data_IF_236341147021
#
_entry.id   IF_236341147021
#
_cell.length_a   1.000
_cell.length_b   1.000
_cell.length_c   1.000
_cell.angle_alpha   90.00
_cell.angle_beta   90.00
_cell.angle_gamma   90.00
#
_symmetry.space_group_name_H-M   'P 1'
#
loop_
_entity.id
_entity.type
_entity.pdbx_description
1 polymer ?
#
# COMPACT_ATOMS: atom_id res chain seq x y z
N UNK A 1 26.21 24.85 -3.96
CA UNK A 1 25.18 23.24 -4.40
C UNK A 1 23.93 23.27 -3.74
N UNK A 2 23.53 24.05 -2.42
CA UNK A 2 22.40 23.85 -1.94
C UNK A 2 20.62 24.38 -2.54
N UNK A 3 21.75 25.64 -3.80
CA UNK A 3 20.33 25.59 -4.73
C UNK A 3 19.65 25.12 -5.41
N UNK A 4 20.88 24.37 -6.25
CA UNK A 4 19.98 22.97 -6.95
C UNK A 4 19.51 22.25 -6.78
N UNK A 5 20.20 21.49 -5.43
CA UNK A 5 19.09 20.62 -4.53
C UNK A 5 17.75 21.13 -3.95
N UNK A 6 17.51 22.26 -3.76
CA UNK A 6 15.78 22.80 -3.15
C UNK A 6 15.42 23.10 -4.74
N UNK A 7 16.07 23.16 -6.04
CA UNK A 7 15.15 23.49 -7.08
C UNK A 7 15.21 21.73 -7.44
N UNK A 8 15.53 20.56 -7.76
CA UNK A 8 15.69 19.34 -8.05
C UNK A 8 14.34 18.88 -6.79
N UNK A 9 14.63 19.42 -5.69
CA UNK A 9 13.83 18.46 -4.86
C UNK A 9 12.14 19.60 -5.20
N UNK A 10 12.07 20.75 -5.42
CA UNK A 10 10.82 21.48 -5.72
C UNK A 10 10.01 20.89 -7.21
N UNK A 11 11.17 20.30 -8.21
CA UNK A 11 10.67 20.41 -10.02
C UNK A 11 10.13 18.64 -9.41
N UNK A 12 10.71 17.66 -8.49
CA UNK A 12 10.42 16.52 -8.40
C UNK A 12 9.15 16.37 -7.42
N UNK A 13 9.29 17.70 -6.67
CA UNK A 13 7.41 17.39 -5.75
C UNK A 13 6.73 17.47 -7.00
N UNK A 14 6.73 19.10 -7.35
CA UNK A 14 5.68 19.06 -8.23
C UNK A 14 5.28 18.07 -9.20
N UNK A 15 6.28 17.42 -9.81
CA UNK A 15 6.05 16.52 -11.11
C UNK A 15 5.07 15.28 -10.59
N UNK A 16 5.87 15.11 -9.07
CA UNK A 16 4.72 14.24 -8.11
C UNK A 16 3.70 14.16 -8.18
N UNK A 17 2.96 15.33 -7.49
CA UNK A 17 1.84 15.93 -6.94
C UNK A 17 1.24 16.16 -8.51
N UNK A 18 1.52 17.07 -9.86
CA UNK A 18 0.22 17.03 -10.80
C UNK A 18 0.17 15.65 -11.38
N UNK A 19 1.49 14.71 -11.85
CA UNK A 19 1.04 13.43 -12.19
C UNK A 19 -0.27 12.71 -10.82
N UNK A 20 0.27 12.58 -9.55
CA UNK A 20 -1.03 12.39 -8.86
C UNK A 20 -2.35 12.47 -8.83
N UNK A 21 -2.61 14.06 -9.02
CA UNK A 21 -3.84 15.26 -9.65
C UNK A 21 -4.14 14.18 -11.26
N UNK A 22 -3.44 14.01 -11.91
CA UNK A 22 -3.75 13.64 -13.29
C UNK A 22 -4.25 12.10 -13.10
N UNK A 23 -3.87 11.48 -12.74
CA UNK A 23 -4.13 9.93 -13.31
C UNK A 23 -4.73 9.66 -11.90
N UNK A 24 -4.92 10.44 -10.33
CA UNK A 24 -5.83 9.35 -9.49
C UNK A 24 -6.85 10.60 -8.47
N UNK A 25 -6.83 11.86 -8.64
CA UNK A 25 -7.40 12.99 -8.63
C UNK A 25 -8.79 12.93 -8.65
N UNK A 26 -9.20 12.66 -9.38
CA UNK A 26 -10.71 12.02 -10.00
C UNK A 26 -11.35 11.42 -9.14
N UNK A 27 -10.30 10.20 -9.19
CA UNK A 27 -10.72 8.78 -8.85
C UNK A 27 -11.07 8.90 -6.91
N UNK A 28 -10.03 9.74 -6.51
CA UNK A 28 -9.61 10.11 -4.91
C UNK A 28 -11.28 11.04 -4.67
N UNK A 29 -11.31 11.80 -4.91
CA UNK A 29 -12.35 12.73 -4.84
C UNK A 29 -13.84 12.23 -4.71
N UNK A 30 -14.44 11.32 -5.78
CA UNK A 30 -15.61 10.14 -5.78
C UNK A 30 -15.67 9.09 -4.64
N UNK A 31 -14.61 9.22 -3.93
CA UNK A 31 -14.40 7.45 -3.68
C UNK A 31 -14.36 7.85 -1.89
N UNK A 32 -15.70 7.45 -1.22
CA UNK A 32 -15.91 7.77 -0.20
C UNK A 32 -14.86 6.45 1.10
N UNK A 33 -14.64 5.67 0.19
CA UNK A 33 -14.05 4.73 1.36
C UNK A 33 -12.37 4.81 1.35
N UNK A 34 -11.94 5.37 2.47
CA UNK A 34 -10.45 5.21 3.19
C UNK A 34 -9.73 3.96 2.35
N UNK A 35 -10.10 2.79 2.77
CA UNK A 35 -9.30 2.09 1.98
C UNK A 35 -9.12 1.94 0.92
N UNK A 36 -10.30 2.03 -0.03
CA UNK A 36 -9.95 2.00 -1.41
C UNK A 36 -8.93 3.23 -2.07
N UNK A 37 -9.09 4.36 -1.39
CA UNK A 37 -8.45 5.28 -1.24
C UNK A 37 -6.93 5.22 -1.17
N UNK A 38 -6.26 4.92 0.13
CA UNK A 38 -5.17 4.15 0.04
C UNK A 38 -4.75 3.52 -0.61
N UNK A 39 -5.18 2.31 -1.34
CA UNK A 39 -4.94 1.15 -2.18
C UNK A 39 -4.83 2.16 -3.60
N UNK A 40 -5.34 2.89 -3.89
CA UNK A 40 -5.42 3.69 -5.01
C UNK A 40 -3.67 4.07 -5.65
N UNK A 41 -3.38 5.49 -3.85
CA UNK A 41 -2.76 6.27 -3.68
C UNK A 41 -1.24 4.98 -3.65
N UNK A 42 -1.46 3.51 -2.77
CA UNK A 42 -0.17 2.76 -3.34
C UNK A 42 -0.09 2.54 -4.73
N UNK A 43 -0.54 1.99 -5.61
CA UNK A 43 -0.38 1.44 -7.02
C UNK A 43 0.22 2.46 -7.82
N UNK A 44 -0.58 4.20 -7.72
CA UNK A 44 0.02 5.12 -7.94
C UNK A 44 1.44 5.07 -7.62
N UNK A 45 1.86 5.24 -6.34
CA UNK A 45 3.11 5.44 -6.17
C UNK A 45 4.12 4.06 -6.84
N UNK A 46 3.75 3.16 -6.75
CA UNK A 46 3.94 1.83 -6.90
C UNK A 46 4.48 2.05 -8.71
N UNK A 47 3.65 2.43 -9.28
CA UNK A 47 3.78 2.75 -10.99
C UNK A 47 4.96 4.02 -10.78
N UNK A 48 4.43 5.23 -10.58
CA UNK A 48 5.47 6.29 -10.82
C UNK A 48 7.19 5.67 -10.21
N UNK A 49 7.25 5.54 -9.26
CA UNK A 49 8.31 4.90 -8.67
C UNK A 49 9.23 3.92 -9.66
N UNK A 50 7.90 2.85 -10.37
CA UNK A 50 8.87 1.85 -10.95
C UNK A 50 9.12 2.16 -12.56
N UNK A 51 8.65 3.42 -13.36
CA UNK A 51 9.24 4.26 -14.28
C UNK A 51 9.99 5.15 -14.05
N UNK A 52 10.34 5.74 -12.85
CA UNK A 52 11.40 6.45 -12.80
C UNK A 52 12.77 5.44 -12.05
N UNK A 53 12.39 4.15 -11.93
CA UNK A 53 13.41 3.13 -11.77
C UNK A 53 13.87 2.72 -13.20
N UNK A 54 12.82 2.15 -14.02
CA UNK A 54 13.09 2.40 -15.18
C UNK A 54 13.97 2.88 -16.13
N UNK A 55 14.08 4.13 -15.97
CA UNK A 55 14.64 5.45 -16.98
C UNK A 55 16.12 4.90 -16.62
N UNK A 56 16.82 4.91 -15.83
CA UNK A 56 18.44 4.62 -15.50
C UNK A 56 18.60 3.37 -16.22
N UNK A 57 17.72 2.65 -16.04
CA UNK A 57 18.00 0.82 -16.85
C UNK A 57 18.17 0.64 -17.89
N UNK A 58 16.75 1.74 -18.16
CA UNK A 58 17.08 2.28 -20.22
C UNK A 58 18.32 2.58 -20.70
N UNK A 59 18.90 3.49 -20.04
CA UNK A 59 20.19 4.31 -20.05
C UNK A 59 21.55 3.23 -20.32
N UNK A 60 21.46 2.40 -19.56
CA UNK A 60 22.66 1.01 -18.97
C UNK A 60 22.72 0.93 -20.19
N UNK A 61 21.31 0.05 -20.34
CA UNK A 61 20.57 -0.83 -21.84
C UNK A 61 21.35 -0.30 -23.55
N UNK A 62 20.75 1.11 -23.21
CA UNK A 62 21.00 2.26 -24.49
C UNK A 62 22.92 1.85 -24.31
N UNK A 63 23.42 2.34 -23.72
CA UNK A 63 25.03 2.45 -23.31
C UNK A 63 25.92 0.67 -23.86
N UNK A 64 24.99 -0.19 -23.49
CA UNK A 64 25.56 -1.60 -23.38
C UNK A 64 25.03 -1.97 -24.58
N UNK A 65 24.25 -1.39 -25.55
CA UNK A 65 23.73 -2.23 -26.52
C UNK A 65 23.40 -3.62 -26.49
N UNK A 66 22.63 -3.58 -25.07
CA UNK A 66 22.02 -5.14 -25.28
C UNK A 66 20.24 -4.95 -25.54
N UNK A 67 20.07 -5.32 -26.89
CA UNK A 67 19.06 -5.38 -27.70
C UNK A 67 17.80 -6.31 -27.23
N UNK A 68 18.47 -7.01 -26.38
CA UNK A 68 16.81 -8.22 -25.77
C UNK A 68 16.69 -7.06 -24.02
N UNK A 69 17.98 -6.73 -23.39
CA UNK A 69 16.65 -5.41 -22.16
C UNK A 69 16.29 -4.44 -22.79
N UNK A 70 16.69 -3.82 -24.00
CA UNK A 70 15.75 -2.27 -24.55
C UNK A 70 14.82 -3.08 -25.43
N UNK A 71 14.45 -3.60 -25.94
CA UNK A 71 13.09 -4.77 -26.31
C UNK A 71 12.51 -4.44 -25.01
N UNK A 72 12.25 -5.33 -24.36
CA UNK A 72 11.73 -5.53 -23.07
C UNK A 72 11.34 -4.61 -21.99
N UNK A 73 12.38 -3.58 -22.18
CA UNK A 73 12.24 -1.84 -21.41
C UNK A 73 11.31 -1.21 -21.59
N UNK A 74 11.78 -1.33 -23.15
CA UNK A 74 10.65 -0.54 -24.03
C UNK A 74 9.16 -1.18 -24.03
N UNK A 75 9.06 -2.38 -24.23
CA UNK A 75 7.61 -3.04 -23.93
C UNK A 75 7.05 -2.25 -22.23
N UNK A 76 8.28 -2.37 -21.42
CA UNK A 76 7.77 -2.11 -20.30
C UNK A 76 7.41 -0.80 -19.67
N UNK A 77 8.24 0.34 -20.26
CA UNK A 77 7.90 2.01 -20.43
C UNK A 77 6.61 2.34 -21.19
N UNK A 78 5.85 1.11 -21.49
CA UNK A 78 4.24 1.36 -22.33
C UNK A 78 3.50 0.82 -21.59
N UNK A 79 3.41 -0.58 -20.87
CA UNK A 79 3.00 -0.82 -20.13
C UNK A 79 2.49 0.02 -18.81
N UNK A 80 3.15 0.56 -18.09
CA UNK A 80 3.54 1.22 -16.86
C UNK A 80 2.53 2.54 -17.18
N UNK A 81 2.75 3.50 -17.83
CA UNK A 81 1.90 4.43 -18.67
C UNK A 81 0.05 4.25 -18.96
N UNK A 82 0.43 3.15 -19.59
CA UNK A 82 -1.17 2.27 -20.09
C UNK A 82 -1.72 1.83 -18.50
N UNK A 83 -1.15 1.39 -17.63
CA UNK A 83 -1.77 1.19 -16.46
C UNK A 83 -2.43 2.37 -15.47
N UNK A 84 -1.41 3.65 -15.73
CA UNK A 84 -1.79 4.59 -15.29
C UNK A 84 -2.94 5.19 -15.76
N UNK A 85 -3.03 5.10 -16.93
CA UNK A 85 -4.26 5.88 -18.27
C UNK A 85 -5.47 4.81 -17.52
N UNK A 86 -5.29 3.42 -17.47
CA UNK A 86 -6.54 2.58 -17.05
C UNK A 86 -6.41 3.10 -15.48
N UNK A 87 -5.95 3.61 -14.26
CA UNK A 87 -6.48 4.07 -13.33
C UNK A 87 -7.13 5.30 -13.27
N UNK A 88 -6.86 6.62 -14.18
CA UNK A 88 -7.19 7.28 -14.48
C UNK A 88 -8.78 7.74 -15.62
N UNK A 89 -8.89 6.35 -16.01
CA UNK A 89 -10.30 5.72 -16.81
C UNK A 89 -11.37 5.41 -15.75
N UNK A 90 -10.90 5.13 -14.59
CA UNK A 90 -11.55 4.48 -13.67
C UNK A 90 -11.52 2.80 -13.45
N UNK A 91 -10.81 2.20 -14.12
CA UNK A 91 -10.54 0.49 -14.20
C UNK A 91 -10.35 -0.12 -12.60
N UNK A 92 -10.74 -0.75 -12.39
CA UNK A 92 -10.82 -0.87 -11.02
C UNK A 92 -9.26 -1.76 -10.48
N UNK A 93 -9.28 -0.97 -9.25
CA UNK A 93 -7.58 -1.50 -9.00
C UNK A 93 -6.94 -2.33 -8.68
N UNK A 94 -7.95 -3.79 -8.80
CA UNK A 94 -7.70 -4.87 -8.34
C UNK A 94 -7.16 -5.20 -9.95
N UNK A 95 -7.90 -5.24 -10.60
CA UNK A 95 -7.10 -5.61 -12.33
C UNK A 95 -6.16 -5.20 -12.75
N UNK A 96 -5.79 -3.57 -12.22
CA UNK A 96 -4.36 -2.87 -12.74
C UNK A 96 -3.76 -3.22 -11.91
N UNK A 97 -3.92 -3.83 -10.99
CA UNK A 97 -2.67 -4.38 -9.91
C UNK A 97 -2.36 -5.61 -10.68
N UNK A 98 -3.08 -6.22 -10.99
CA UNK A 98 -2.80 -7.90 -11.30
C UNK A 98 -1.86 -7.72 -13.21
N UNK A 99 -2.62 -6.90 -13.54
CA UNK A 99 -1.70 -6.89 -14.77
C UNK A 99 -0.36 -5.88 -14.60
N UNK A 100 -0.80 -5.08 -13.90
CA UNK A 100 1.65 -4.81 -12.95
C UNK A 100 1.80 -5.89 -12.63
N UNK A 101 1.60 -6.59 -11.71
CA UNK A 101 2.08 -7.66 -10.85
C UNK A 101 2.94 -8.58 -12.38
N UNK A 102 1.69 -9.02 -12.82
CA UNK A 102 2.05 -10.08 -14.23
C UNK A 102 3.19 -9.51 -14.99
N UNK A 103 3.28 -8.78 -15.52
CA UNK A 103 3.99 -8.01 -16.22
C UNK A 103 5.60 -7.26 -16.12
N UNK A 104 5.37 -7.00 -14.25
CA UNK A 104 6.57 -7.03 -13.48
C UNK A 104 7.33 -8.23 -13.38
N UNK A 105 6.69 -9.38 -13.52
CA UNK A 105 7.08 -10.63 -13.22
C UNK A 105 7.16 -11.40 -14.21
N UNK A 106 6.56 -11.39 -15.80
CA UNK A 106 7.13 -11.94 -17.05
C UNK A 106 8.07 -11.42 -17.73
N UNK A 107 8.45 -10.32 -17.74
CA UNK A 107 9.38 -9.66 -18.64
C UNK A 107 11.09 -9.77 -18.26
N UNK A 108 11.15 -9.70 -16.63
CA UNK A 108 12.15 -9.64 -16.06
C UNK A 108 12.54 -11.60 -16.25
N UNK A 109 11.68 -12.47 -16.49
CA UNK A 109 11.67 -13.91 -16.63
C UNK A 109 12.35 -14.06 -18.14
N UNK A 110 11.28 -13.09 -18.82
CA UNK A 110 11.98 -13.41 -20.28
C UNK A 110 13.23 -12.72 -20.69
N UNK A 111 13.58 -12.11 -20.06
CA UNK A 111 14.89 -11.30 -19.62
C UNK A 111 16.08 -11.87 -19.16
N UNK A 112 15.48 -12.41 -18.48
CA UNK A 112 16.62 -13.47 -17.41
C UNK A 112 16.88 -14.98 -18.56
N UNK A 113 16.09 -14.76 -19.18
CA UNK A 113 15.91 -16.52 -19.88
C UNK A 113 16.75 -15.82 -21.19
N UNK A 114 16.66 -15.18 -21.90
CA UNK A 114 17.45 -14.58 -23.24
C UNK A 114 19.17 -14.44 -23.05
N UNK A 115 19.13 -13.57 -21.76
CA UNK A 115 20.66 -13.39 -20.88
C UNK A 115 21.13 -14.48 -20.65
N UNK A 116 20.12 -15.84 -20.26
CA UNK A 116 21.19 -16.97 -19.31
C UNK A 116 21.67 -16.05 -18.53
N UNK A 117 21.14 -15.36 -17.56
CA UNK A 117 21.28 -15.01 -16.16
C UNK A 117 20.31 -15.21 -15.04
N UNK A 118 20.72 -16.82 -14.90
CA UNK A 118 19.24 -17.29 -13.55
C UNK A 118 19.76 -16.90 -12.09
N UNK A 119 18.98 -16.27 -11.63
CA UNK A 119 18.66 -15.70 -10.25
C UNK A 119 19.81 -14.95 -10.21
N UNK A 120 20.08 -13.95 -11.00
CA UNK A 120 21.16 -12.73 -10.40
C UNK A 120 20.15 -11.77 -9.71
N UNK A 121 20.56 -11.32 -8.80
CA UNK A 121 20.41 -10.23 -7.78
C UNK A 121 19.16 -9.17 -8.47
N UNK A 122 19.45 -8.45 -9.60
CA UNK A 122 18.64 -7.75 -10.44
C UNK A 122 17.34 -8.39 -10.55
N UNK A 123 17.33 -9.59 -10.99
CA UNK A 123 15.59 -10.23 -11.65
C UNK A 123 15.14 -10.46 -10.06
N UNK A 124 16.03 -11.36 -9.24
CA UNK A 124 15.57 -11.72 -8.01
C UNK A 124 14.91 -10.45 -7.10
N UNK A 125 15.36 -9.58 -6.97
CA UNK A 125 14.69 -8.40 -6.09
C UNK A 125 13.46 -7.96 -7.22
N UNK A 126 13.16 -7.73 -8.64
CA UNK A 126 12.23 -7.56 -9.43
C UNK A 126 11.00 -8.28 -9.02
N UNK A 127 11.36 -9.98 -9.23
CA UNK A 127 10.34 -10.82 -9.17
C UNK A 127 9.71 -10.94 -7.03
N UNK A 128 10.52 -10.54 -6.50
CA UNK A 128 10.15 -10.36 -4.88
C UNK A 128 8.92 -8.68 -5.15
N UNK A 129 9.72 -7.95 -5.59
CA UNK A 129 8.45 -6.48 -5.60
C UNK A 129 7.47 -6.69 -5.96
N UNK A 130 6.98 -7.68 -7.25
CA UNK A 130 5.82 -7.89 -8.16
C UNK A 130 5.33 -8.89 -6.88
N UNK A 131 5.70 -10.06 -6.50
CA UNK A 131 4.79 -10.68 -5.90
C UNK A 131 4.48 -10.15 -4.22
N UNK A 132 5.11 -9.53 -3.74
CA UNK A 132 5.05 -8.66 -2.69
C UNK A 132 3.66 -7.34 -3.04
N UNK A 133 3.91 -6.92 -4.29
CA UNK A 133 3.02 -5.21 -4.46
C UNK A 133 1.67 -5.94 -4.81
N UNK A 134 1.52 -7.54 -5.47
CA UNK A 134 0.44 -8.40 -5.55
C UNK A 134 -0.25 -8.81 -4.49
N UNK A 135 0.97 -9.01 -3.03
CA UNK A 135 -0.13 -9.55 -2.04
C UNK A 135 -0.76 -8.56 -1.23
N UNK A 136 -0.12 -7.19 -1.76
CA UNK A 136 -0.65 -5.85 -0.74
C UNK A 136 -1.99 -4.97 -1.39
N UNK A 137 -1.92 -5.60 -2.91
CA UNK A 137 -2.82 -5.07 -3.64
C UNK A 137 -4.14 -5.93 -3.75
N UNK A 138 -3.92 -7.34 -4.11
CA UNK A 138 -4.90 -7.98 -4.46
C UNK A 138 -5.72 -8.88 -3.42
N UNK A 139 -4.94 -9.89 -3.29
CA UNK A 139 -5.13 -11.45 -2.07
C UNK A 139 -3.88 -12.29 -2.18
N UNK A 140 -4.02 -13.10 -1.34
CA UNK A 140 -3.21 -13.97 -0.92
C UNK A 140 -3.21 -15.41 -2.37
N UNK A 141 -4.17 -15.44 -2.52
CA UNK A 141 -4.25 -16.77 -3.94
C UNK A 141 -3.86 -16.26 -4.71
N UNK A 142 -3.87 -14.64 -5.41
CA UNK A 142 -3.29 -14.59 -6.56
C UNK A 142 -1.82 -15.06 -6.42
N UNK A 143 -1.25 -14.12 -5.37
CA UNK A 143 0.26 -14.28 -4.94
C UNK A 143 0.73 -15.46 -5.05
N UNK A 144 0.17 -16.41 -4.59
CA UNK A 144 0.59 -17.98 -4.34
C UNK A 144 0.48 -18.26 -5.94
N UNK A 145 -0.53 -17.70 -6.70
CA UNK A 145 -0.51 -18.50 -8.25
C UNK A 145 0.79 -17.66 -8.80
N UNK A 146 0.92 -16.50 -9.24
CA UNK A 146 2.29 -16.09 -9.46
C UNK A 146 3.41 -16.62 -8.84
N UNK A 147 3.22 -16.88 -7.76
CA UNK A 147 4.55 -17.69 -6.73
C UNK A 147 4.75 -18.84 -7.47
N UNK A 148 4.21 -19.41 -7.58
CA UNK A 148 3.75 -20.66 -8.24
C UNK A 148 4.75 -20.78 -9.73
N UNK A 149 4.37 -20.07 -10.57
CA UNK A 149 4.32 -19.73 -12.05
C UNK A 149 6.08 -19.53 -11.77
N UNK A 150 6.28 -18.37 -10.90
CA UNK A 150 7.93 -18.15 -10.94
C UNK A 150 8.98 -19.61 -10.69
N UNK A 151 8.05 -20.09 -9.66
CA UNK A 151 8.79 -21.51 -9.35
C UNK A 151 9.12 -22.78 -10.56
N UNK A 152 7.65 -22.76 -11.24
CA UNK A 152 7.47 -23.24 -12.25
C UNK A 152 7.99 -22.70 -13.43
N UNK A 153 8.71 -21.61 -13.62
CA UNK A 153 9.76 -20.97 -14.82
C UNK A 153 11.18 -21.35 -14.04
N UNK A 154 11.60 -21.38 -12.66
CA UNK A 154 12.88 -21.67 -12.48
C UNK A 154 13.26 -23.04 -12.08
N UNK A 155 12.20 -23.96 -11.98
CA UNK A 155 12.35 -25.30 -12.30
C UNK A 155 12.57 -26.24 -13.98
N UNK A 156 11.97 -25.35 -14.99
CA UNK A 156 12.03 -25.39 -16.20
C UNK A 156 13.66 -25.04 -16.62
N UNK A 157 13.89 -23.82 -16.06
CA UNK A 157 15.11 -23.21 -16.67
C UNK A 157 16.41 -24.47 -15.85
N UNK A 158 16.15 -24.68 -14.94
CA UNK A 158 16.89 -25.74 -14.11
C UNK A 158 17.27 -27.02 -15.11
N UNK A 159 15.86 -27.36 -15.21
CA UNK A 159 15.94 -28.54 -16.10
C UNK A 159 16.71 -29.17 -17.53
N UNK A 160 16.19 -27.40 -18.50
CA UNK A 160 17.22 -27.05 -19.27
C UNK A 160 18.32 -26.87 -19.45
N UNK A 161 19.24 -26.54 -17.99
CA UNK A 161 20.69 -26.47 -17.93
C UNK A 161 21.08 -27.66 -17.77
N UNK A 162 20.65 -28.62 -17.00
CA UNK A 162 20.65 -29.93 -16.32
C UNK A 162 20.88 -30.93 -17.97
N UNK A 163 20.26 -30.61 -19.21
CA UNK A 163 20.04 -31.35 -19.74
C UNK A 163 21.00 -30.75 -21.50
N UNK A 164 22.00 -29.93 -20.62
CA UNK A 164 22.63 -28.92 -21.71
C UNK A 164 22.04 -28.63 -22.98
N UNK A 165 20.78 -28.03 -22.65
CA UNK A 165 20.33 -27.65 -23.92
C UNK A 165 20.61 -26.75 -24.30
N UNK A 166 21.40 -26.29 -25.50
CA UNK A 166 22.14 -24.93 -26.14
C UNK A 166 21.14 -23.61 -26.34
N UNK A 167 20.96 -22.74 -25.49
CA UNK A 167 20.30 -21.51 -25.85
C UNK A 167 21.53 -20.59 -26.16
N UNK A 168 20.85 -20.18 -27.52
CA UNK A 168 21.73 -19.28 -27.65
C UNK A 168 22.05 -17.80 -26.69
N UNK A 169 22.89 -16.94 -26.43
CA UNK A 169 22.71 -15.93 -25.44
C UNK A 169 22.98 -14.90 -26.28
N UNK A 170 22.26 -13.80 -25.95
CA UNK A 170 21.93 -12.50 -26.88
C UNK A 170 23.53 -11.47 -26.91
N UNK A 171 23.64 -11.33 -28.32
CA UNK A 171 24.54 -10.84 -28.53
C UNK A 171 24.73 -9.57 -27.57
N UNK A 172 26.23 -8.86 -27.52
CA UNK A 172 26.39 -7.96 -26.39
C UNK A 172 26.35 -8.12 -25.34
N UNK A 173 25.65 -9.44 -24.40
CA UNK A 173 26.37 -9.04 -23.14
C UNK A 173 27.44 -9.75 -22.33
N UNK A 174 28.21 -9.18 -21.78
CA UNK A 174 29.35 -9.37 -20.65
C UNK A 174 29.02 -9.25 -19.77
N UNK A 175 28.96 -10.15 -18.54
CA UNK A 175 28.65 -10.22 -17.20
C UNK A 175 29.65 -9.15 -16.44
N UNK A 176 30.34 -9.52 -16.59
CA UNK A 176 31.84 -8.23 -15.78
C UNK A 176 31.66 -7.11 -16.41
N UNK A 177 30.78 -6.33 -17.12
CA UNK A 177 30.75 -4.85 -17.53
C UNK A 177 29.32 -4.52 -16.50
N UNK A 178 28.17 -5.55 -16.26
CA UNK A 178 27.60 -4.98 -15.05
C UNK A 178 27.62 -4.74 -14.09
N UNK A 179 28.85 -5.37 -13.48
CA UNK A 179 29.15 -5.47 -11.89
C UNK A 179 28.77 -3.72 -11.12
N UNK A 180 29.56 -3.49 -11.18
CA UNK A 180 29.68 -1.80 -10.78
C UNK A 180 28.14 -1.46 -10.73
N UNK A 181 27.22 -1.48 -11.93
CA UNK A 181 25.88 -1.25 -11.90
C UNK A 181 24.45 -1.92 -11.08
N UNK A 182 25.33 -3.54 -10.76
CA UNK A 182 24.14 -3.78 -9.82
C UNK A 182 24.25 -3.68 -8.46
N UNK A 183 25.20 -3.11 -7.76
CA UNK A 183 25.12 -2.99 -6.70
C UNK A 183 24.21 -1.24 -6.62
N UNK A 184 23.79 -0.27 -7.68
CA UNK A 184 23.50 0.55 -7.81
C UNK A 184 22.08 0.42 -7.92
N UNK A 185 21.61 -0.57 -8.34
CA UNK A 185 20.16 -1.12 -9.10
C UNK A 185 19.92 -2.00 -7.88
N UNK A 186 20.80 -2.79 -7.01
CA UNK A 186 20.05 -3.23 -5.50
C UNK A 186 19.73 -2.15 -4.52
N UNK A 187 20.88 -1.42 -4.83
CA UNK A 187 20.30 -0.34 -4.02
C UNK A 187 18.64 0.88 -4.19
N UNK A 188 18.70 1.03 -5.47
CA UNK A 188 17.74 1.47 -6.13
C UNK A 188 16.02 0.47 -5.90
N UNK A 189 16.58 -0.70 -6.08
CA UNK A 189 15.36 -1.74 -5.44
C UNK A 189 15.26 -1.58 -4.02
N UNK A 190 16.18 -1.59 -3.24
CA UNK A 190 15.97 -1.45 -1.48
C UNK A 190 15.03 -0.30 -1.49
N UNK A 191 15.44 1.21 -1.99
CA UNK A 191 14.85 2.23 -1.95
C UNK A 191 13.38 2.53 -2.15
N UNK A 192 13.29 1.14 -3.06
CA UNK A 192 11.92 1.40 -4.06
C UNK A 192 11.16 0.38 -3.04
N UNK A 193 11.29 -0.46 -2.27
CA UNK A 193 10.58 -1.64 -1.93
C UNK A 193 10.35 -0.78 0.17
N UNK A 194 11.50 -0.03 0.06
CA UNK A 194 11.16 0.86 1.80
C UNK A 194 9.83 1.89 1.65
N UNK A 195 10.14 2.45 0.08
CA UNK A 195 9.11 3.26 -0.14
C UNK A 195 7.59 2.69 -0.11
N UNK A 196 7.83 1.42 -1.09
CA UNK A 196 5.96 0.34 -0.88
C UNK A 196 6.13 -0.37 0.33
N UNK A 197 6.51 -0.47 0.72
CA UNK A 197 6.37 -1.35 2.24
C UNK A 197 5.98 0.30 3.45
N UNK A 198 7.15 1.20 3.44
CA UNK A 198 6.71 2.67 4.14
C UNK A 198 5.10 2.84 4.05
N UNK A 199 4.48 3.24 2.94
CA UNK A 199 3.44 3.99 2.31
C UNK A 199 2.44 2.70 2.60
N UNK A 200 2.65 1.06 2.56
CA UNK A 200 1.71 0.31 2.78
C UNK A 200 1.17 0.04 4.79
N UNK A 201 2.36 0.15 5.45
CA UNK A 201 2.40 0.05 6.86
C UNK A 201 1.76 1.53 7.31
N UNK A 202 2.03 2.58 6.41
CA UNK A 202 1.20 4.09 6.67
C UNK A 202 0.15 3.76 6.89
N UNK A 203 -0.59 3.53 5.80
CA UNK A 203 -1.93 3.24 5.10
C UNK A 203 -2.59 1.94 6.33
N UNK A 204 -2.04 1.20 6.61
CA UNK A 204 -2.35 0.00 7.86
C UNK A 204 -2.74 0.82 8.78
N UNK A 205 -1.45 1.45 9.74
CA UNK A 205 -1.94 2.71 10.96
C UNK A 205 -2.83 3.83 10.65
N UNK A 206 -3.25 4.58 9.43
CA UNK A 206 -4.61 5.30 9.26
C UNK A 206 -5.43 4.79 9.20
N UNK A 207 -5.75 3.55 8.54
CA UNK A 207 -7.06 2.70 9.11
C UNK A 207 -7.16 2.14 10.48
N UNK A 208 -6.19 1.69 11.00
CA UNK A 208 -6.66 1.54 12.77
C UNK A 208 -7.27 2.68 12.98
N UNK A 209 -6.04 3.73 13.00
CA UNK A 209 -6.83 5.33 13.91
C UNK A 209 -8.20 5.09 13.41
N UNK A 210 -8.23 5.23 11.78
CA UNK A 210 -9.54 6.01 11.69
C UNK A 210 -11.03 4.93 12.21
N UNK A 211 -10.50 3.32 12.54
CA UNK A 211 -11.59 2.08 13.39
C UNK A 211 -11.44 3.05 14.91
N UNK A 212 -10.44 2.92 15.53
CA UNK A 212 -10.11 3.23 16.74
C UNK A 212 -11.13 5.03 17.22
N UNK A 213 -11.39 5.87 16.17
CA UNK A 213 -12.06 7.31 16.38
C UNK A 213 -13.59 6.68 15.92
N UNK A 214 -13.93 5.85 15.13
CA UNK A 214 -15.01 5.73 14.98
C UNK A 214 -15.89 4.87 16.05
N UNK A 215 -14.81 3.72 16.65
CA UNK A 215 -15.39 2.86 18.05
C UNK A 215 -15.54 4.22 19.35
N UNK A 216 -14.58 4.90 19.47
CA UNK A 216 -14.82 6.21 20.50
C UNK A 216 -15.58 6.53 20.05
N UNK A 217 -16.27 7.05 19.14
CA UNK A 217 -17.79 7.72 18.25
C UNK A 217 -18.72 6.99 18.89
N UNK A 218 -18.30 6.28 18.91
CA UNK A 218 -19.93 4.87 19.07
C UNK A 218 -20.17 4.84 20.29
N UNK A 219 -18.65 4.67 20.85
CA UNK A 219 -19.34 4.78 22.33
C UNK A 219 -19.88 5.65 23.06
N UNK A 220 -19.50 7.13 22.37
CA UNK A 220 -19.85 8.47 23.13
C UNK A 220 -20.92 8.12 23.12
N UNK A 221 -22.08 7.83 21.63
CA UNK A 221 -22.97 8.54 21.25
C UNK A 221 -23.59 7.17 22.23
N UNK A 222 -23.54 5.93 22.44
CA UNK A 222 -23.88 5.08 23.11
C UNK A 222 -24.08 5.91 24.98
N UNK A 223 -22.98 6.48 25.00
CA UNK A 223 -23.06 6.60 26.55
C UNK A 223 -23.56 8.09 26.97
N UNK A 224 -24.05 9.12 25.82
CA UNK A 224 -24.55 10.20 25.72
C UNK A 224 -26.43 9.57 25.74
N UNK A 225 -26.69 8.40 25.09
CA UNK A 225 -28.26 7.87 24.89
C UNK A 225 -28.65 7.40 26.62
N UNK A 226 -27.56 6.83 27.02
CA UNK A 226 -27.56 6.09 28.18
C UNK A 226 -27.85 7.27 29.39
N UNK A 227 -26.61 7.94 29.68
CA UNK A 227 -26.97 9.63 30.27
C UNK A 227 -28.44 10.56 29.95
N UNK A 228 -28.83 10.81 28.93
CA UNK A 228 -29.84 10.97 28.47
C UNK A 228 -31.44 10.37 28.98
N UNK A 229 -31.39 9.26 29.10
CA UNK A 229 -32.31 8.50 29.07
C UNK A 229 -32.38 8.33 30.89
N UNK A 230 -31.52 8.47 31.44
CA UNK A 230 -31.55 8.56 33.01
C UNK A 230 -31.52 9.86 33.40
N UNK A 231 -31.04 10.94 32.63
CA UNK A 231 -31.82 12.13 33.13
C UNK A 231 -33.01 12.81 32.85
N UNK A 232 -33.77 12.27 31.90
CA UNK A 232 -35.55 12.62 31.71
C UNK A 232 -36.03 11.46 32.48
N UNK A 233 -35.47 10.23 33.10
CA UNK A 233 -36.07 9.47 34.46
C UNK A 233 -36.23 10.38 35.46
N UNK A 234 -34.69 10.92 35.77
CA UNK A 234 -34.40 11.96 37.39
C UNK A 234 -35.46 12.94 37.02
N UNK A 235 -35.47 13.78 35.57
CA UNK A 235 -36.54 14.82 35.62
C UNK A 235 -38.22 14.72 35.51
N UNK A 236 -38.31 13.02 34.52
CA UNK A 236 -39.74 12.81 34.73
C UNK A 236 -40.69 13.02 36.47
N UNK A 237 -39.14 12.41 37.52
CA UNK A 237 -39.44 12.18 38.82
C UNK A 237 -39.49 13.32 39.82
N UNK A 238 -39.35 14.23 39.16
CA UNK A 238 -38.79 15.16 40.07
C UNK A 238 -40.28 16.45 39.38
N UNK A 239 -40.84 16.02 38.63
CA UNK A 239 -42.21 17.25 37.92
C UNK A 239 -43.02 16.21 38.22
N UNK A 240 -42.94 14.76 38.69
CA UNK A 240 -44.02 14.39 39.13
C UNK A 240 -44.49 14.75 40.39
N UNK A 241 -44.42 15.22 41.75
CA UNK A 241 -44.87 16.26 42.63
C UNK A 241 -46.08 15.66 43.77
N UNK A 242 -45.88 14.02 43.67
CA UNK A 242 -46.73 13.24 44.54
C UNK A 242 -45.56 12.78 46.01
N UNK A 243 -45.88 13.64 45.99
CA UNK A 243 -45.37 13.81 48.26
C UNK A 243 -45.61 12.42 48.78
N UNK A 244 -46.01 11.32 48.09
CA UNK A 244 -46.73 10.19 48.94
C UNK A 244 -45.39 9.11 48.76
N UNK A 245 -44.69 9.33 47.77
CA UNK A 245 -43.95 7.73 47.37
C UNK A 245 -42.23 8.23 47.66
N UNK A 246 -42.08 9.44 48.74
CA UNK A 246 -40.56 9.79 48.62
C UNK A 246 -39.82 9.10 49.50
N UNK A 247 -40.07 7.75 49.97
CA UNK A 247 -38.79 6.93 50.37
C UNK A 247 -38.36 5.84 49.42
N UNK A 248 -39.04 5.66 48.63
CA UNK A 248 -38.49 4.64 47.21
C UNK A 248 -38.30 5.19 46.11
N UNK A 249 -38.58 6.93 45.66
CA UNK A 249 -37.93 7.42 44.94
C UNK A 249 -36.59 7.87 45.29
N UNK A 250 -35.88 8.06 46.97
CA UNK A 250 -34.94 8.63 47.28
C UNK A 250 -33.83 7.17 46.47
N UNK A 251 -34.03 5.90 46.80
CA UNK A 251 -33.35 4.67 46.56
C UNK A 251 -33.24 4.47 45.01
N UNK A 252 -34.16 5.20 44.44
CA UNK A 252 -34.21 5.04 43.07
C UNK A 252 -33.37 6.34 42.45
N UNK A 253 -33.22 7.72 42.92
CA UNK A 253 -32.88 8.69 42.56
C UNK A 253 -31.45 8.35 42.98
N UNK A 254 -30.98 8.01 44.22
CA UNK A 254 -29.63 7.64 44.44
C UNK A 254 -28.68 6.58 43.88
N UNK A 255 -29.69 5.61 43.05
CA UNK A 255 -29.35 3.94 41.82
C UNK A 255 -29.21 5.12 40.83
N UNK A 256 -29.58 6.01 40.64
CA UNK A 256 -29.65 6.40 39.34
C UNK A 256 -28.45 7.63 39.17
N UNK A 257 -28.10 8.23 39.94
CA UNK A 257 -27.11 9.21 40.57
C UNK A 257 -25.65 8.12 40.72
N UNK A 258 -25.37 6.61 41.07
CA UNK A 258 -24.99 5.92 41.23
C UNK A 258 -24.34 5.45 39.47
N UNK A 259 -25.64 4.91 39.30
CA UNK A 259 -25.71 4.58 37.64
C UNK A 259 -24.74 5.33 36.76
N UNK A 260 -25.35 6.87 36.92
CA UNK A 260 -24.43 7.94 36.17
C UNK A 260 -22.83 8.10 36.24
N UNK A 261 -22.56 8.11 37.69
CA UNK A 261 -21.38 7.71 38.24
C UNK A 261 -20.78 7.16 37.41
N UNK A 262 -21.05 5.61 37.39
CA UNK A 262 -20.73 4.10 37.06
C UNK A 262 -20.15 4.71 35.83
N UNK A 263 -21.40 5.15 34.97
CA UNK A 263 -21.24 5.43 33.14
C UNK A 263 -20.15 6.42 32.86
N UNK A 264 -19.52 7.74 33.88
CA UNK A 264 -18.78 8.66 33.61
C UNK A 264 -17.73 7.89 34.06
N UNK A 265 -17.48 7.16 35.04
CA UNK A 265 -16.14 6.39 35.50
C UNK A 265 -15.79 5.54 34.41
N UNK A 266 -16.32 4.61 33.90
CA UNK A 266 -15.99 3.93 32.69
C UNK A 266 -15.96 4.77 31.49
N UNK A 267 -16.33 6.02 31.04
CA UNK A 267 -15.97 6.57 30.24
C UNK A 267 -14.57 7.53 30.53
N UNK A 268 -14.62 7.59 31.98
CA UNK A 268 -12.82 7.97 31.84
C UNK A 268 -12.00 7.00 32.04
N UNK A 269 -11.77 6.10 32.48
CA UNK A 269 -11.60 4.43 31.90
C UNK A 269 -11.20 4.17 30.65
N UNK A 270 -12.03 4.66 29.97
CA UNK A 270 -11.71 4.22 28.30
C UNK A 270 -11.38 5.58 27.87
N UNK A 271 -10.92 6.65 28.37
CA UNK A 271 -10.33 8.40 27.91
C UNK A 271 -9.29 7.85 28.54
N UNK A 272 -8.26 7.31 29.45
CA UNK A 272 -7.20 6.93 29.48
C UNK A 272 -6.67 6.16 29.73
N UNK A 273 -7.22 4.92 29.14
CA UNK A 273 -6.88 3.64 28.55
C UNK A 273 -6.99 3.90 26.77
N UNK A 274 -7.44 4.94 26.19
CA UNK A 274 -7.36 4.91 25.38
C UNK A 274 -5.90 6.03 24.72
N UNK A 275 -5.30 6.65 25.64
CA UNK A 275 -4.33 6.51 25.36
C UNK A 275 -3.05 5.77 25.57
N UNK A 276 -2.39 5.13 25.12
CA UNK A 276 -1.59 4.72 24.55
C UNK A 276 -0.41 5.68 24.84
N UNK A 277 1.02 5.73 24.91
CA UNK A 277 1.71 6.08 25.78
C UNK A 277 2.57 6.91 24.78
N UNK A 278 3.26 8.16 25.26
CA UNK A 278 4.15 8.95 24.85
C UNK A 278 5.15 8.22 25.05
N UNK A 279 5.50 7.21 23.73
CA UNK A 279 6.70 6.98 24.09
C UNK A 279 7.77 6.31 22.59
#
# INVERSE_FOLDING_TARGET
MPQLFKSIRSLAGKIYVTTEIAVIGNALQVTVNTRLQCRLKLIFDYLFFHILLLIPKLLVALYYQNSTDLLLLSVYMIILPAAMLMLKNGASPKMVSFLVALSTLILPMASSFFNNQDVSPKYTMTWLLSLLFCYITINRRTTLFLGSLLCAYLGLVSWIKVHHLAFPVSEGYVPEQLSPFMALYAGMYILFLMRVFGKHYRNIFMLEHEQTIQKQKQHSSLLNQHLTKQFIILKGLSRSGKSKYLDGNKELLEACLVEIEKQCESAIDYLDNGKLPES
#
